data_IF_134344292352
#
_entry.id   IF_134344292352
#
_cell.length_a   1.000
_cell.length_b   1.000
_cell.length_c   1.000
_cell.angle_alpha   90.00
_cell.angle_beta   90.00
_cell.angle_gamma   90.00
#
_symmetry.space_group_name_H-M   'P 1'
#
loop_
_entity.id
_entity.type
_entity.pdbx_description
1 polymer ?
#
# COMPACT_ATOMS: atom_id res chain seq x y z
N UNK A 1 -5.43 4.45 6.21
CA UNK A 1 -4.62 4.92 5.10
C UNK A 1 -5.00 3.46 3.69
N UNK A 2 -5.45 2.49 4.49
CA UNK A 2 -5.85 0.77 3.91
C UNK A 2 -7.04 1.25 2.93
N UNK A 3 -8.76 1.46 4.02
CA UNK A 3 -9.30 2.31 2.66
C UNK A 3 -9.57 3.29 2.26
N UNK A 4 -9.00 4.36 2.26
CA UNK A 4 -8.42 5.34 1.35
C UNK A 4 -8.19 4.78 0.38
N UNK A 5 -7.14 3.62 0.18
CA UNK A 5 -6.69 2.83 -0.78
C UNK A 5 -7.38 1.92 -1.81
N UNK A 6 -8.38 1.89 -1.26
CA UNK A 6 -9.68 1.03 -1.51
C UNK A 6 -10.47 2.10 -2.71
N UNK A 7 -10.86 3.23 -1.64
CA UNK A 7 -11.81 4.22 -2.09
C UNK A 7 -11.29 5.01 -3.39
N UNK A 8 -9.36 4.86 -4.01
CA UNK A 8 -9.01 5.51 -4.87
C UNK A 8 -9.60 4.42 -6.29
N UNK A 9 -9.60 3.31 -6.40
CA UNK A 9 -10.04 2.38 -7.12
C UNK A 9 -11.04 2.82 -7.85
N UNK A 10 -11.78 3.68 -7.44
CA UNK A 10 -13.08 4.16 -8.40
C UNK A 10 -13.00 4.65 -9.48
N UNK A 11 -14.04 4.40 -10.26
CA UNK A 11 -14.05 4.57 -11.83
C UNK A 11 -13.03 6.06 -12.07
N UNK A 12 -13.94 6.96 -11.19
CA UNK A 12 -13.60 8.51 -11.35
C UNK A 12 -12.11 8.60 -10.68
N UNK A 13 -11.59 7.65 -10.73
CA UNK A 13 -10.28 8.18 -10.23
C UNK A 13 -8.65 7.25 -10.65
N UNK A 14 -8.51 6.33 -10.07
CA UNK A 14 -7.71 4.95 -10.45
C UNK A 14 -7.97 3.78 -11.12
N UNK A 15 -9.42 4.14 -10.86
CA UNK A 15 -9.96 2.75 -12.22
C UNK A 15 -9.46 1.26 -12.41
N UNK A 16 -9.33 1.17 -10.84
CA UNK A 16 -9.03 -0.44 -10.92
C UNK A 16 -10.03 -1.59 -11.27
N UNK A 17 -9.74 -2.67 -11.02
CA UNK A 17 -10.69 -3.66 -10.78
C UNK A 17 -10.86 -4.02 -9.75
N UNK A 18 -11.82 -3.65 -9.07
CA UNK A 18 -12.67 -3.90 -7.49
C UNK A 18 -13.56 -5.47 -8.15
N UNK A 19 -13.67 -5.98 -8.83
CA UNK A 19 -15.02 -6.50 -9.10
C UNK A 19 -14.70 -8.05 -8.20
N UNK A 20 -13.62 -8.18 -7.72
CA UNK A 20 -13.24 -9.41 -7.17
C UNK A 20 -14.13 -9.75 -5.54
N UNK A 21 -14.92 -11.02 -5.77
CA UNK A 21 -15.33 -11.58 -4.69
C UNK A 21 -14.49 -11.43 -3.59
N UNK A 22 -14.72 -11.88 -1.93
CA UNK A 22 -14.31 -11.98 -1.13
C UNK A 22 -13.59 -13.71 -1.19
N UNK A 23 -12.48 -13.88 -0.77
CA UNK A 23 -11.44 -15.10 -1.06
C UNK A 23 -11.19 -15.55 -2.59
N UNK A 24 -11.15 -14.26 -3.38
CA UNK A 24 -10.81 -14.56 -5.14
C UNK A 24 -9.45 -14.30 -5.30
N UNK A 25 -8.42 -14.45 -6.03
CA UNK A 25 -7.58 -14.09 -6.51
C UNK A 25 -7.41 -12.12 -6.56
N UNK A 26 -8.14 -11.98 -7.57
CA UNK A 26 -8.61 -10.75 -7.62
C UNK A 26 -8.80 -9.86 -6.44
N UNK A 27 -9.31 -10.25 -5.51
CA UNK A 27 -9.70 -9.69 -4.12
C UNK A 27 -8.30 -9.84 -3.69
N UNK A 28 -7.79 -10.46 -3.56
CA UNK A 28 -6.54 -10.57 -2.47
C UNK A 28 -5.30 -9.41 -3.02
N UNK A 29 -5.11 -9.62 -4.67
CA UNK A 29 -4.07 -8.70 -5.08
C UNK A 29 -4.95 -7.16 -4.70
N UNK A 30 -6.21 -6.89 -5.38
CA UNK A 30 -6.60 -5.88 -4.62
C UNK A 30 -6.44 -5.24 -3.02
N UNK A 31 -6.25 -6.33 -2.15
CA UNK A 31 -6.07 -6.28 -0.58
C UNK A 31 -4.23 -5.71 -0.88
N UNK A 32 -3.74 -6.73 -1.20
CA UNK A 32 -2.27 -7.12 -1.64
C UNK A 32 -1.71 -5.12 -1.82
N UNK A 33 -2.48 -4.71 -3.17
CA UNK A 33 -2.33 -3.21 -3.27
C UNK A 33 -2.47 -2.07 -2.20
N UNK A 34 -3.64 -2.55 -1.40
CA UNK A 34 -3.83 -1.56 -0.48
C UNK A 34 -3.26 -1.28 0.82
N UNK A 35 -2.93 -2.35 1.26
CA UNK A 35 -2.08 -2.74 2.60
C UNK A 35 -0.47 -2.25 2.33
N UNK A 36 -0.10 -1.79 1.00
CA UNK A 36 1.14 -1.51 0.23
C UNK A 36 1.11 -0.21 0.09
N UNK A 37 0.08 -0.09 -0.49
CA UNK A 37 -0.01 1.81 -0.29
C UNK A 37 -0.50 2.48 0.56
N UNK A 38 -1.07 1.53 2.03
CA UNK A 38 -1.50 2.49 3.09
C UNK A 38 0.35 2.74 3.63
N UNK A 39 0.78 1.89 3.63
CA UNK A 39 2.36 1.61 4.04
C UNK A 39 3.56 2.68 3.32
N UNK A 40 3.23 2.68 1.96
CA UNK A 40 3.80 3.58 1.39
C UNK A 40 2.92 5.19 1.81
N UNK A 41 1.86 5.32 1.95
CA UNK A 41 1.29 6.68 1.92
C UNK A 41 1.96 7.12 4.18
N UNK A 42 1.76 6.58 4.85
CA UNK A 42 2.15 6.33 5.88
C UNK A 42 4.02 6.65 6.02
N UNK A 43 4.81 6.48 5.21
CA UNK A 43 6.07 6.73 5.50
C UNK A 43 6.23 7.94 4.41
N UNK A 44 5.53 8.14 3.39
CA UNK A 44 5.70 9.32 2.69
C UNK A 44 5.23 10.90 3.99
N UNK A 45 4.10 10.52 4.84
CA UNK A 45 3.63 11.38 5.29
C UNK A 45 4.44 11.41 7.21
N UNK A 46 5.34 10.78 6.88
CA UNK A 46 6.20 10.28 8.50
C UNK A 46 5.17 10.03 9.64
N UNK A 47 3.80 9.08 9.16
CA UNK A 47 3.05 8.27 10.21
C UNK A 47 3.37 7.04 10.49
N UNK A 48 3.80 7.18 11.93
CA UNK A 48 4.12 6.04 12.74
C UNK A 48 2.79 5.26 12.61
N UNK A 49 2.64 3.91 11.90
CA UNK A 49 1.23 3.09 12.10
C UNK A 49 1.04 2.83 13.98
N UNK A 50 0.26 3.09 13.91
CA UNK A 50 -0.45 2.81 15.99
C UNK A 50 -1.22 1.36 15.89
N UNK A 51 -1.26 1.16 14.76
CA UNK A 51 -1.90 -0.62 14.73
C UNK A 51 -1.19 -1.18 13.45
N UNK A 52 -0.99 -2.19 12.96
CA UNK A 52 -0.41 -3.16 11.78
C UNK A 52 -1.46 -3.90 12.29
N UNK A 53 -1.97 -3.86 10.59
CA UNK A 53 -3.18 -5.17 10.58
C UNK A 53 -2.07 -6.49 10.02
N UNK A 54 -1.70 -6.68 10.81
CA UNK A 54 -0.47 -7.59 11.08
C UNK A 54 -1.14 -9.09 10.18
N UNK A 55 -2.76 -9.32 10.54
CA UNK A 55 -3.49 -10.61 10.34
C UNK A 55 -3.78 -10.45 8.68
N UNK A 56 -3.36 -9.71 8.03
CA UNK A 56 -3.07 -9.48 6.68
C UNK A 56 -2.24 -10.02 5.82
N UNK A 57 -1.18 -10.12 6.55
CA UNK A 57 0.11 -10.04 5.84
C UNK A 57 0.01 -11.65 5.88
N UNK A 58 -0.49 -12.16 6.77
CA UNK A 58 -0.47 -13.97 6.31
C UNK A 58 -1.31 -14.48 5.21
N UNK A 59 -2.73 -14.07 4.61
CA UNK A 59 -3.23 -13.80 3.77
C UNK A 59 -2.38 -14.06 2.47
N UNK A 60 -1.39 -12.68 2.16
CA UNK A 60 -0.48 -12.42 1.46
C UNK A 60 0.48 -13.45 1.62
N UNK A 61 1.15 -13.62 2.59
CA UNK A 61 2.09 -15.01 1.97
C UNK A 61 1.37 -16.19 1.05
N UNK A 62 -0.18 -16.80 1.15
CA UNK A 62 -0.65 -17.32 0.62
C UNK A 62 -0.44 -17.08 -0.89
N UNK A 63 -0.99 -16.44 -1.23
CA UNK A 63 -1.18 -15.14 -2.43
C UNK A 63 0.55 -15.08 -3.35
N UNK A 64 1.07 -14.82 -2.38
CA UNK A 64 2.95 -14.74 -2.80
C UNK A 64 3.32 -16.31 -2.91
N UNK A 65 2.64 -16.84 -2.63
CA UNK A 65 3.45 -18.41 -2.20
C UNK A 65 2.93 -18.67 -3.40
N UNK A 66 2.04 -18.82 -4.07
CA UNK A 66 1.10 -19.42 -5.68
C UNK A 66 1.44 -18.82 -6.52
N UNK A 67 1.64 -17.11 -6.48
CA UNK A 67 2.65 -16.33 -7.16
C UNK A 67 3.40 -15.36 -7.15
N UNK A 68 4.33 -15.66 -6.41
CA UNK A 68 5.85 -14.33 -6.44
C UNK A 68 6.01 -13.56 -7.42
N UNK A 69 5.41 -13.83 -8.76
CA UNK A 69 5.23 -12.45 -9.10
C UNK A 69 4.48 -11.61 -9.19
N UNK A 70 3.66 -11.88 -8.30
CA UNK A 70 2.27 -10.76 -8.17
C UNK A 70 2.81 -9.39 -7.63
N UNK A 71 4.07 -9.38 -6.41
CA UNK A 71 4.44 -8.70 -5.64
C UNK A 71 4.68 -7.38 -6.35
N UNK A 72 5.70 -7.39 -7.50
CA UNK A 72 6.31 -6.44 -8.31
C UNK A 72 4.72 -5.78 -9.00
N UNK A 73 4.10 -6.19 -9.91
CA UNK A 73 2.76 -5.83 -10.06
C UNK A 73 2.25 -5.39 -8.82
N UNK A 74 2.05 -5.36 -7.68
CA UNK A 74 0.73 -4.95 -6.68
C UNK A 74 1.77 -3.80 -6.24
N UNK A 75 3.02 -3.51 -6.41
CA UNK A 75 3.94 -2.25 -5.75
C UNK A 75 3.76 -1.55 -6.57
N UNK A 76 3.54 -1.83 -7.78
CA UNK A 76 3.75 -0.51 -9.11
C UNK A 76 2.51 0.01 -8.94
N UNK A 77 1.38 -0.59 -8.57
CA UNK A 77 -0.05 -0.44 -8.72
C UNK A 77 -0.56 0.39 -7.15
N UNK A 78 0.49 -0.20 -5.91
CA UNK A 78 0.58 0.31 -4.94
C UNK A 78 1.16 2.32 -4.73
N UNK A 79 2.17 2.28 -5.54
CA UNK A 79 3.03 3.36 -5.75
C UNK A 79 2.04 4.62 -6.29
N UNK A 80 1.14 4.10 -7.45
CA UNK A 80 0.12 5.11 -8.08
C UNK A 80 -0.60 5.41 -7.33
N UNK A 81 -1.56 4.37 -6.25
CA UNK A 81 -2.14 4.64 -4.96
C UNK A 81 -1.81 5.20 -4.43
N UNK A 82 -0.53 5.38 -3.47
CA UNK A 82 0.33 6.46 -2.75
C UNK A 82 0.31 7.42 -3.12
N UNK A 83 0.82 7.70 -4.40
CA UNK A 83 0.83 9.07 -4.99
C UNK A 83 -0.11 9.99 -5.17
N UNK A 84 -1.36 9.22 -5.80
CA UNK A 84 -2.57 9.88 -5.62
C UNK A 84 -3.20 10.34 -4.40
N UNK A 85 -2.75 9.40 -3.21
CA UNK A 85 -3.63 9.99 -1.68
C UNK A 85 -2.80 10.96 -1.36
N UNK A 86 -1.28 11.04 -1.49
CA UNK A 86 -0.46 11.97 -0.94
C UNK A 86 -0.66 13.62 -1.20
N UNK A 87 -0.95 13.26 -2.85
CA UNK A 87 -0.99 14.67 -3.89
C UNK A 87 -2.46 14.90 -3.40
N UNK A 88 -3.17 14.66 -2.37
CA UNK A 88 -4.16 15.76 -1.82
C UNK A 88 -4.13 16.20 -0.23
N UNK A 89 -2.82 15.62 -0.23
CA UNK A 89 -1.90 16.54 1.10
C UNK A 89 -1.57 18.06 1.04
N UNK A 90 -1.83 19.06 1.82
CA UNK A 90 -0.85 20.13 2.04
C UNK A 90 0.32 20.43 1.61
N UNK A 91 0.97 20.93 0.98
CA UNK A 91 2.40 21.16 0.51
C UNK A 91 3.21 20.14 1.23
N UNK A 92 3.12 18.83 0.74
CA UNK A 92 3.79 17.37 1.18
C UNK A 92 5.03 17.18 -0.10
N UNK A 93 5.71 18.11 -0.35
CA UNK A 93 6.81 17.74 -1.14
C UNK A 93 7.74 18.47 -0.97
N UNK A 94 8.77 17.56 -0.01
CA UNK A 94 9.65 16.96 0.09
C UNK A 94 10.34 16.06 -0.12
N UNK A 95 11.17 15.39 -0.90
CA UNK A 95 12.10 13.69 -0.96
C UNK A 95 11.87 13.34 0.53
N UNK A 96 11.61 12.38 0.57
CA UNK A 96 11.54 11.45 1.90
C UNK A 96 13.30 11.00 2.29
N UNK A 97 13.33 11.98 3.54
CA UNK A 97 14.48 11.85 4.03
C UNK A 97 14.89 10.02 4.51
N UNK A 98 15.93 9.94 3.97
CA UNK A 98 15.95 8.34 4.52
C UNK A 98 16.27 8.73 6.09
N UNK A 99 15.60 7.55 6.49
CA UNK A 99 15.37 7.31 8.01
C UNK A 99 16.93 7.28 8.15
N UNK A 100 17.25 7.90 9.05
CA UNK A 100 18.58 7.91 10.08
C UNK A 100 18.96 6.43 10.90
N UNK A 101 20.09 6.17 9.84
CA UNK A 101 20.53 5.43 10.34
C UNK A 101 20.82 5.42 11.83
N UNK A 102 20.60 4.15 12.44
CA UNK A 102 21.20 4.41 13.89
C UNK A 102 22.30 3.96 14.49
N UNK A 103 22.96 5.36 14.50
CA UNK A 103 24.62 4.93 14.42
C UNK A 103 24.69 4.09 16.13
N UNK A 104 24.78 2.91 16.29
CA UNK A 104 25.58 2.60 17.58
C UNK A 104 26.48 3.06 17.87
N UNK A 105 26.42 3.58 19.27
CA UNK A 105 27.98 4.09 19.59
C UNK A 105 28.86 2.39 19.90
N UNK A 106 30.04 2.97 19.78
CA UNK A 106 31.45 2.30 20.26
C UNK A 106 31.88 2.14 21.17
#
# INVERSE_FOLDING_TARGET
MHELAHASGHPSRLDRDLSGRFGSRKYAFEELIAEIAAAFSCAALGIVPTVRHADYVGVWLDVLREDNRAIVPAASQASRVADYLVGFAPNAVGPAQPAAADRAPA
#
